data_IF_326651796690
#
_entry.id   IF_326651796690
#
_cell.length_a   1.000
_cell.length_b   1.000
_cell.length_c   1.000
_cell.angle_alpha   90.00
_cell.angle_beta   90.00
_cell.angle_gamma   90.00
#
_symmetry.space_group_name_H-M   'P 1'
#
loop_
_entity.id
_entity.type
_entity.pdbx_description
1 polymer ?
#
# COMPACT_ATOMS: atom_id res chain seq x y z
N UNK A 1 3.95 43.26 5.82
CA UNK A 1 3.58 41.87 6.50
C UNK A 1 1.89 41.81 5.54
N UNK A 2 1.27 42.43 5.18
CA UNK A 2 -0.21 41.72 4.28
C UNK A 2 0.16 41.87 3.01
N UNK A 3 1.29 41.72 2.71
CA UNK A 3 2.05 41.97 0.68
C UNK A 3 2.06 40.12 1.00
N UNK A 4 2.76 40.21 2.21
CA UNK A 4 3.52 38.33 2.80
C UNK A 4 2.22 37.26 2.75
N UNK A 5 1.61 37.68 3.40
CA UNK A 5 0.32 37.08 3.70
C UNK A 5 -0.45 36.44 2.44
N UNK A 6 -0.49 37.74 1.70
CA UNK A 6 -1.52 37.12 0.25
C UNK A 6 -0.43 36.29 -0.31
N UNK A 7 0.63 36.63 -1.15
CA UNK A 7 1.77 35.65 -1.59
C UNK A 7 1.90 34.28 -0.70
N UNK A 8 1.69 34.46 0.62
CA UNK A 8 1.54 33.18 1.03
C UNK A 8 0.68 32.09 1.26
N UNK A 9 -0.82 32.61 1.29
CA UNK A 9 -1.68 32.18 0.96
C UNK A 9 -1.86 31.73 -0.37
N UNK A 10 -1.75 32.15 -1.65
CA UNK A 10 -1.89 32.04 -3.02
C UNK A 10 -0.74 30.45 -2.94
N UNK A 11 0.53 30.76 -2.78
CA UNK A 11 1.26 29.94 -2.66
C UNK A 11 0.77 28.73 -1.76
N UNK A 12 0.53 28.67 -0.85
CA UNK A 12 -0.23 27.74 -0.62
C UNK A 12 -1.44 26.89 -0.93
N UNK A 13 -2.59 27.48 -1.37
CA UNK A 13 -3.53 27.36 -2.02
C UNK A 13 -3.39 26.31 -3.48
N UNK A 14 -2.24 27.18 -4.55
CA UNK A 14 -1.92 26.69 -5.40
C UNK A 14 -1.41 24.99 -5.09
N UNK A 15 0.20 25.11 -3.96
CA UNK A 15 0.20 24.09 -3.71
C UNK A 15 -0.46 22.90 -2.92
N UNK A 16 -1.45 22.67 -2.67
CA UNK A 16 -2.54 21.69 -1.95
C UNK A 16 -3.11 21.50 -3.15
N UNK A 17 -4.12 22.20 -4.11
CA UNK A 17 -4.27 22.22 -5.40
C UNK A 17 -3.63 20.91 -6.23
N UNK A 18 -2.17 21.63 -6.40
CA UNK A 18 -1.65 20.98 -7.00
C UNK A 18 -0.94 19.22 -6.57
N UNK A 19 -0.80 19.27 -5.16
CA UNK A 19 -1.23 17.64 -4.22
C UNK A 19 -2.32 17.30 -4.59
N UNK A 20 -2.99 17.50 -4.14
CA UNK A 20 -4.34 16.87 -4.47
C UNK A 20 -5.01 16.15 -5.83
N UNK A 21 -4.02 17.24 -6.90
CA UNK A 21 -4.31 16.42 -8.38
C UNK A 21 -3.43 15.54 -8.51
N UNK A 22 -2.14 15.72 -7.89
CA UNK A 22 -1.15 14.79 -8.39
C UNK A 22 -1.67 13.31 -7.43
N UNK A 23 -1.97 13.49 -6.69
CA UNK A 23 -2.29 12.26 -5.70
C UNK A 23 -3.34 11.96 -5.66
N UNK A 24 -4.68 12.28 -6.23
CA UNK A 24 -5.95 11.84 -6.70
C UNK A 24 -6.01 11.75 -8.87
N UNK A 25 -6.09 12.32 -9.15
CA UNK A 25 -5.99 12.63 -10.56
C UNK A 25 -4.92 11.91 -11.27
N UNK A 26 -3.85 12.19 -11.17
CA UNK A 26 -2.64 12.13 -12.38
C UNK A 26 -2.33 10.45 -11.98
N UNK A 27 -2.58 9.49 -13.06
CA UNK A 27 -2.34 8.10 -12.56
C UNK A 27 -0.63 7.85 -13.16
N UNK A 28 0.20 8.78 -12.62
CA UNK A 28 1.62 8.48 -13.58
C UNK A 28 2.66 8.12 -11.41
N UNK A 29 3.86 7.49 -12.53
CA UNK A 29 4.89 7.56 -11.16
C UNK A 29 5.46 8.95 -11.25
N UNK A 30 5.15 9.32 -10.14
CA UNK A 30 5.66 10.75 -10.21
C UNK A 30 7.17 11.18 -9.53
N UNK A 31 8.36 11.26 -9.97
CA UNK A 31 9.54 11.48 -9.73
C UNK A 31 9.95 12.59 -8.65
N UNK A 32 9.20 13.31 -8.43
CA UNK A 32 9.22 14.48 -7.44
C UNK A 32 9.39 14.28 -6.06
N UNK A 33 11.07 14.67 -5.40
CA UNK A 33 11.50 14.35 -3.97
C UNK A 33 10.39 14.94 -3.11
N UNK A 34 10.34 16.23 -3.51
CA UNK A 34 9.00 17.09 -2.22
C UNK A 34 7.69 17.39 -2.66
N UNK A 35 6.87 16.33 -1.67
CA UNK A 35 5.43 16.52 -2.02
C UNK A 35 4.96 16.89 -0.38
N UNK A 36 4.16 17.44 -0.19
CA UNK A 36 3.42 17.13 0.86
C UNK A 36 2.64 15.98 1.55
N UNK A 37 2.38 15.06 0.72
CA UNK A 37 1.32 13.33 0.74
C UNK A 37 2.72 12.69 0.90
N UNK A 38 4.16 12.60 0.65
CA UNK A 38 5.41 12.02 0.63
C UNK A 38 5.86 12.33 1.81
N UNK A 39 5.94 13.46 2.36
CA UNK A 39 6.17 14.14 3.93
C UNK A 39 5.26 13.68 4.80
N UNK A 40 3.99 13.37 4.65
CA UNK A 40 2.73 12.85 5.59
C UNK A 40 3.02 11.55 6.02
N UNK A 41 3.11 10.61 4.47
CA UNK A 41 3.24 9.18 5.24
C UNK A 41 4.49 8.68 5.26
N UNK A 42 5.37 9.29 5.18
CA UNK A 42 7.02 9.65 5.39
C UNK A 42 7.33 9.52 7.18
N UNK A 43 6.60 10.66 7.32
CA UNK A 43 6.89 11.25 8.79
C UNK A 43 5.78 10.98 9.39
N UNK A 44 4.68 10.38 9.09
CA UNK A 44 3.86 9.68 9.73
C UNK A 44 4.06 8.13 10.16
N UNK A 45 4.41 7.59 9.15
CA UNK A 45 4.86 6.15 9.42
C UNK A 45 6.35 5.98 10.38
N UNK A 46 7.10 6.64 10.22
CA UNK A 46 8.45 6.25 11.33
C UNK A 46 7.71 6.12 12.69
N UNK A 47 7.08 6.97 13.31
CA UNK A 47 6.85 7.19 14.43
C UNK A 47 5.87 6.11 14.82
N UNK A 48 4.69 5.45 14.08
CA UNK A 48 3.92 4.81 13.89
C UNK A 48 4.48 3.04 14.07
N UNK A 49 5.45 2.90 13.26
CA UNK A 49 6.27 2.02 13.34
C UNK A 49 7.49 1.63 14.18
N UNK A 50 7.92 2.66 14.53
CA UNK A 50 8.66 2.36 15.92
C UNK A 50 7.35 2.03 17.09
N UNK A 51 6.51 2.79 17.40
CA UNK A 51 5.70 2.61 18.80
C UNK A 51 5.50 0.79 18.22
N UNK A 52 5.26 0.50 16.99
CA UNK A 52 5.00 -1.21 16.82
C UNK A 52 5.76 -2.28 16.69
N UNK A 53 7.78 -1.47 16.98
CA UNK A 53 8.40 -2.32 16.91
C UNK A 53 8.52 -2.95 18.33
N UNK A 54 8.16 -1.79 19.39
CA UNK A 54 8.25 -1.78 21.25
C UNK A 54 7.03 -2.36 21.58
N UNK A 55 6.00 -2.85 20.50
CA UNK A 55 4.91 -3.55 21.02
C UNK A 55 5.25 -5.19 21.18
N UNK A 56 4.91 -5.98 21.74
CA UNK A 56 4.68 -7.45 21.93
C UNK A 56 4.22 -7.64 20.67
N UNK A 57 4.80 -9.05 19.58
CA UNK A 57 4.02 -9.95 18.91
C UNK A 57 2.60 -9.91 18.78
N UNK A 58 1.60 -9.80 18.41
CA UNK A 58 0.41 -10.51 18.85
C UNK A 58 -0.52 -9.68 18.14
N UNK A 59 -2.14 -10.13 18.37
CA UNK A 59 -3.47 -9.15 17.35
C UNK A 59 -3.24 -7.70 17.97
N UNK A 60 -2.85 -6.93 19.17
CA UNK A 60 -3.09 -5.40 19.24
C UNK A 60 -1.81 -4.62 18.05
N UNK A 61 -0.93 -5.43 17.89
CA UNK A 61 0.32 -4.91 17.45
C UNK A 61 0.01 -4.72 16.03
N UNK A 62 -1.10 -5.79 15.58
CA UNK A 62 -1.39 -6.05 13.77
C UNK A 62 -2.69 -4.98 14.20
N UNK A 63 -3.91 -4.50 14.69
CA UNK A 63 -4.56 -4.18 15.36
C UNK A 63 -4.11 -2.60 14.81
N UNK A 64 -3.24 -1.93 15.41
CA UNK A 64 -2.64 -1.08 15.38
C UNK A 64 -2.11 -0.20 13.92
N UNK A 65 -0.91 -1.93 13.69
CA UNK A 65 -0.48 -1.36 12.07
C UNK A 65 -2.06 -1.36 11.20
N UNK A 66 -2.93 -2.27 11.28
CA UNK A 66 -4.13 -1.87 10.29
C UNK A 66 -4.94 -0.78 10.11
N UNK A 67 -4.78 0.08 11.20
CA UNK A 67 -5.51 1.11 11.70
C UNK A 67 -4.40 2.35 10.30
N UNK A 68 -3.44 2.64 10.17
CA UNK A 68 -2.47 3.46 10.18
C UNK A 68 -2.79 3.52 8.60
N UNK A 69 -3.20 2.83 7.69
CA UNK A 69 -3.90 2.92 6.05
C UNK A 69 -5.07 4.11 6.14
N UNK A 70 -6.05 3.25 6.78
CA UNK A 70 -7.74 3.94 6.77
C UNK A 70 -7.12 5.24 7.35
N UNK A 71 -6.44 5.60 8.92
CA UNK A 71 -6.71 6.85 9.75
C UNK A 71 -5.70 7.67 8.68
N UNK A 72 -4.55 7.38 7.89
CA UNK A 72 -3.69 8.47 7.32
C UNK A 72 -4.46 9.00 6.05
N UNK A 73 -5.40 8.31 5.20
CA UNK A 73 -6.11 8.63 4.37
C UNK A 73 -7.44 9.99 4.77
N UNK A 74 -7.91 10.02 6.55
CA UNK A 74 -8.66 10.54 6.60
C UNK A 74 -7.89 11.90 7.10
N UNK A 75 -6.52 11.99 7.94
CA UNK A 75 -6.07 12.64 8.27
C UNK A 75 -5.27 13.68 7.39
N UNK A 76 -4.69 13.01 5.73
CA UNK A 76 -4.14 13.71 4.98
C UNK A 76 -5.27 14.23 4.29
N UNK A 77 -6.38 13.97 4.18
CA UNK A 77 -7.46 14.76 3.81
C UNK A 77 -8.00 15.86 4.59
N UNK A 78 -8.18 15.89 6.04
CA UNK A 78 -8.23 16.87 6.66
C UNK A 78 -6.94 17.73 7.23
N UNK A 79 -6.08 17.19 6.69
CA UNK A 79 -4.81 18.25 6.39
C UNK A 79 -4.68 19.36 5.24
N UNK A 80 -5.30 18.84 4.06
CA UNK A 80 -5.40 19.35 2.72
C UNK A 80 -6.72 20.57 3.17
N UNK A 81 -7.70 20.47 3.53
CA UNK A 81 -8.85 21.18 4.14
C UNK A 81 -8.22 22.06 4.90
N UNK A 82 -7.66 21.62 5.87
CA UNK A 82 -7.03 23.13 6.99
C UNK A 82 -6.12 23.72 6.30
N UNK A 83 -5.22 23.36 5.23
CA UNK A 83 -4.03 24.20 4.56
C UNK A 83 -5.04 25.21 3.20
N UNK A 84 -6.05 24.27 3.05
CA UNK A 84 -6.52 25.32 2.38
C UNK A 84 -7.60 26.42 3.36
N UNK A 85 -8.31 26.32 3.93
CA UNK A 85 -8.77 27.28 4.78
C UNK A 85 -7.55 28.20 5.60
N UNK A 86 -6.58 27.78 5.79
CA UNK A 86 -5.87 28.36 5.95
C UNK A 86 -5.51 29.03 4.97
N UNK A 87 -5.16 28.98 3.81
CA UNK A 87 -4.62 29.86 2.59
C UNK A 87 -5.63 31.15 2.50
N UNK A 88 -7.24 30.95 2.68
CA UNK A 88 -7.85 31.36 2.26
C UNK A 88 -7.83 32.28 3.16
N UNK A 89 -8.01 32.32 5.00
CA UNK A 89 -7.57 32.92 5.91
C UNK A 89 -6.58 34.04 5.83
N UNK A 90 -5.16 33.46 4.83
CA UNK A 90 -4.29 34.29 4.49
C UNK A 90 -4.89 35.61 3.52
N UNK A 91 -5.68 34.96 2.19
CA UNK A 91 -5.97 36.29 1.51
C UNK A 91 -6.95 37.01 2.13
N UNK A 92 -7.80 36.64 2.99
CA UNK A 92 -9.20 37.50 3.46
C UNK A 92 -8.42 38.19 4.14
N UNK A 93 -7.13 38.09 5.21
CA UNK A 93 -6.18 38.50 5.75
C UNK A 93 -5.65 39.51 5.39
N UNK A 94 -5.12 39.27 4.17
CA UNK A 94 -4.19 40.18 3.72
C UNK A 94 -4.65 41.01 2.96
N UNK A 95 -5.83 40.99 2.40
CA UNK A 95 -6.59 42.03 1.98
C UNK A 95 -7.28 42.85 2.77
N UNK A 96 -7.22 42.69 4.15
CA UNK A 96 -8.25 43.69 4.56
C UNK A 96 -9.88 43.62 4.47
N UNK A 97 -9.95 42.36 3.72
CA UNK A 97 -11.49 42.00 3.22
C UNK A 97 -12.56 42.73 4.30
N UNK A 98 -13.35 43.96 4.57
CA UNK A 98 -14.48 44.42 4.77
C UNK A 98 -15.68 43.38 5.15
N UNK A 99 -15.80 42.99 6.43
CA UNK A 99 -16.57 42.19 6.81
C UNK A 99 -17.87 42.99 7.44
N UNK A 100 -19.00 42.45 7.68
CA UNK A 100 -19.81 42.38 7.79
C UNK A 100 -20.23 41.78 9.13
N UNK A 101 -19.06 42.16 9.79
CA UNK A 101 -19.21 40.96 12.15
C UNK A 101 -19.81 42.38 12.82
N UNK A 102 -20.75 42.08 13.53
CA UNK A 102 -20.87 42.55 14.97
C UNK A 102 -20.33 43.24 15.74
N UNK A 103 -18.82 42.83 15.85
CA UNK A 103 -17.45 43.44 16.46
C UNK A 103 -16.84 44.65 15.69
N UNK A 104 -16.50 45.22 16.53
CA UNK A 104 -15.37 46.66 16.02
C UNK A 104 -14.24 45.96 16.11
N UNK A 105 -13.50 45.16 16.56
CA UNK A 105 -12.31 44.84 15.52
C UNK A 105 -12.23 43.29 15.36
N UNK A 106 -12.22 43.24 13.67
CA UNK A 106 -11.83 41.88 13.13
C UNK A 106 -10.75 41.40 13.52
N UNK A 107 -9.98 40.35 13.69
CA UNK A 107 -9.50 39.70 14.22
C UNK A 107 -8.51 38.51 13.13
N UNK A 108 -7.75 38.13 13.28
CA UNK A 108 -7.50 36.45 12.54
C UNK A 108 -8.08 35.62 12.28
N UNK A 109 -8.31 35.61 13.68
CA UNK A 109 -9.73 33.99 14.25
C UNK A 109 -10.87 34.58 13.39
N UNK A 110 -11.45 35.14 13.37
CA UNK A 110 -12.77 36.19 12.46
C UNK A 110 -12.26 35.95 11.21
N UNK A 111 -11.37 35.72 10.80
CA UNK A 111 -10.96 35.15 9.25
C UNK A 111 -11.26 33.95 9.03
N UNK A 112 -10.11 33.42 10.15
CA UNK A 112 -10.01 31.91 10.22
C UNK A 112 -11.51 31.33 10.40
N UNK A 113 -11.96 31.71 10.70
CA UNK A 113 -13.68 31.55 11.11
C UNK A 113 -14.69 31.58 9.71
N UNK A 114 -14.75 32.83 9.24
CA UNK A 114 -15.38 33.12 8.04
C UNK A 114 -14.86 31.53 7.19
N UNK A 115 -13.73 31.72 6.56
CA UNK A 115 -12.85 30.97 5.82
C UNK A 115 -13.18 29.67 6.05
N UNK A 116 -13.48 28.57 7.35
CA UNK A 116 -13.89 27.85 8.04
C UNK A 116 -15.21 27.01 7.29
N UNK A 117 -16.24 28.29 8.00
CA UNK A 117 -17.80 28.24 7.37
C UNK A 117 -17.62 28.43 5.91
N UNK A 118 -17.05 29.42 4.94
CA UNK A 118 -17.21 29.66 3.61
C UNK A 118 -16.67 28.19 3.21
N UNK A 119 -16.27 27.41 3.65
CA UNK A 119 -15.17 26.27 3.16
C UNK A 119 -15.78 24.61 2.94
N UNK A 120 -16.45 24.74 4.37
CA UNK A 120 -17.36 23.63 4.72
C UNK A 120 -18.73 24.02 4.03
N UNK A 121 -19.48 25.29 3.58
CA UNK A 121 -20.60 25.51 3.14
C UNK A 121 -21.32 25.44 4.14
N UNK A 122 -21.02 26.01 4.67
CA UNK A 122 -22.06 25.97 5.94
C UNK A 122 -23.20 27.49 6.38
N UNK A 123 -22.29 28.25 5.85
CA UNK A 123 -22.75 30.05 5.53
C UNK A 123 -23.69 30.65 6.39
N UNK A 124 -23.35 29.86 7.82
CA UNK A 124 -24.15 30.42 9.12
C UNK A 124 -24.69 31.86 8.91
N UNK A 125 -24.29 32.99 8.04
CA UNK A 125 -24.35 34.39 8.04
C UNK A 125 -23.84 35.38 8.70
N UNK A 126 -23.49 34.93 9.87
CA UNK A 126 -22.86 35.93 11.16
C UNK A 126 -21.88 36.83 10.72
N UNK A 127 -21.33 36.55 9.89
CA UNK A 127 -19.75 36.40 9.17
C UNK A 127 -20.09 36.92 7.93
N UNK A 128 -19.82 37.85 7.42
CA UNK A 128 -20.09 38.11 5.72
C UNK A 128 -18.78 39.27 4.82
N UNK A 129 -18.21 38.98 3.85
CA UNK A 129 -17.47 40.14 2.93
C UNK A 129 -18.71 40.95 2.57
N UNK A 130 -18.05 41.89 2.80
CA UNK A 130 -19.32 43.22 1.65
C UNK A 130 -18.83 43.70 0.82
N UNK A 131 -17.06 43.64 0.59
CA UNK A 131 -16.21 43.68 -0.41
C UNK A 131 -16.83 43.07 -2.14
N UNK A 132 -16.59 43.47 -3.02
CA UNK A 132 -16.69 42.92 -4.64
C UNK A 132 -15.46 41.34 -4.43
N UNK A 133 -14.29 42.11 -4.14
CA UNK A 133 -13.25 41.28 -3.85
C UNK A 133 -13.02 39.81 -2.95
N UNK A 134 -13.74 40.02 -2.28
CA UNK A 134 -14.25 39.48 -0.98
C UNK A 134 -14.98 38.50 -1.15
N UNK A 135 -16.30 38.81 -1.81
CA UNK A 135 -17.13 37.97 -1.78
C UNK A 135 -16.87 37.06 -3.19
N UNK A 136 -15.76 37.54 -4.03
CA UNK A 136 -15.20 36.80 -5.32
C UNK A 136 -14.85 35.61 -4.74
N UNK A 137 -13.64 35.89 -3.55
CA UNK A 137 -12.75 34.98 -2.95
C UNK A 137 -13.48 33.74 -2.12
N UNK A 138 -14.97 34.26 -1.46
CA UNK A 138 -15.54 33.38 -1.16
C UNK A 138 -16.23 32.57 -1.81
N UNK A 139 -16.73 33.35 -2.86
CA UNK A 139 -17.05 31.99 -4.17
C UNK A 139 -16.15 30.79 -4.56
N UNK A 140 -14.82 31.41 -4.93
CA UNK A 140 -13.78 30.87 -5.57
C UNK A 140 -13.41 30.11 -4.22
N UNK A 141 -13.45 29.67 -3.01
CA UNK A 141 -13.14 29.03 -1.85
C UNK A 141 -14.33 28.13 -1.74
N UNK A 142 -15.77 28.40 -2.00
CA UNK A 142 -16.75 27.34 -1.81
C UNK A 142 -16.91 26.73 -3.16
N UNK A 143 -15.88 26.52 -4.28
CA UNK A 143 -16.35 25.75 -5.60
C UNK A 143 -14.66 25.14 -5.05
N UNK A 144 -13.96 25.49 -4.74
CA UNK A 144 -12.80 24.62 -4.18
C UNK A 144 -12.39 23.80 -2.51
N UNK A 145 -13.61 24.17 -2.06
CA UNK A 145 -14.32 23.07 -0.59
C UNK A 145 -14.86 22.11 -1.39
N UNK A 146 -16.15 22.36 -2.77
CA UNK A 146 -16.73 21.50 -3.33
C UNK A 146 -16.35 20.38 -4.02
N UNK A 147 -15.48 20.91 -4.75
CA UNK A 147 -14.32 20.17 -5.34
C UNK A 147 -13.01 19.37 -4.67
N UNK A 148 -12.97 19.53 -3.60
CA UNK A 148 -12.47 18.60 -2.76
C UNK A 148 -12.80 17.60 -2.08
N UNK A 149 -14.30 17.70 -1.75
CA UNK A 149 -14.94 16.91 -1.13
C UNK A 149 -15.61 16.38 -2.09
N UNK A 150 -16.34 16.52 -3.29
CA UNK A 150 -16.33 15.67 -4.74
C UNK A 150 -15.35 14.63 -5.57
N UNK A 151 -14.34 15.54 -5.14
CA UNK A 151 -13.26 14.42 -5.80
C UNK A 151 -12.82 13.00 -4.22
N UNK A 152 -12.63 13.44 -3.31
CA UNK A 152 -12.72 12.18 -2.15
C UNK A 152 -13.73 11.35 -2.00
N UNK A 153 -15.23 11.83 -2.71
CA UNK A 153 -16.07 10.96 -2.39
C UNK A 153 -16.28 10.01 -3.63
N UNK A 154 -15.38 10.47 -4.99
CA UNK A 154 -14.84 10.10 -6.01
C UNK A 154 -13.65 8.69 -6.03
N UNK A 155 -12.64 9.44 -5.08
CA UNK A 155 -11.38 8.98 -5.01
C UNK A 155 -11.90 7.63 -3.83
N UNK A 156 -12.36 7.51 -2.56
CA UNK A 156 -12.33 6.48 -1.77
C UNK A 156 -13.11 5.07 -2.40
N UNK A 157 -13.93 5.10 -3.17
CA UNK A 157 -15.01 4.06 -3.88
C UNK A 157 -13.56 3.49 -4.94
N UNK A 158 -12.59 3.73 -5.41
CA UNK A 158 -11.69 3.63 -6.18
C UNK A 158 -10.62 2.90 -5.48
N UNK A 159 -10.36 3.57 -4.63
CA UNK A 159 -9.13 2.80 -3.39
C UNK A 159 -9.63 1.58 -2.61
N UNK A 160 -11.04 1.46 -2.30
CA UNK A 160 -11.41 0.37 -1.60
C UNK A 160 -12.08 -0.83 -2.61
N UNK A 161 -11.99 -0.82 -3.52
CA UNK A 161 -11.97 -1.53 -4.66
C UNK A 161 -11.16 -2.02 -5.33
N UNK A 162 -9.66 -1.42 -5.50
CA UNK A 162 -8.48 -1.42 -5.70
C UNK A 162 -8.31 -2.69 -4.34
N UNK A 163 -8.12 -2.25 -3.79
CA UNK A 163 -7.99 -2.91 -2.19
C UNK A 163 -8.46 -4.36 -1.77
N UNK A 164 -9.90 -4.26 -2.18
CA UNK A 164 -11.51 -5.36 -2.44
C UNK A 164 -10.37 -6.72 -3.24
N UNK A 165 -9.92 -6.22 -4.38
CA UNK A 165 -9.81 -6.97 -5.29
C UNK A 165 -8.53 -7.73 -5.04
N UNK A 166 -7.56 -7.21 -5.03
CA UNK A 166 -6.20 -7.03 -3.99
C UNK A 166 -6.40 -8.16 -3.00
N UNK A 167 -7.53 -8.35 -2.18
CA UNK A 167 -7.65 -9.13 -0.98
C UNK A 167 -8.03 -10.34 -1.40
N UNK A 168 -9.10 -10.35 -2.70
CA UNK A 168 -9.98 -11.53 -2.83
C UNK A 168 -9.05 -12.40 -3.49
N UNK A 169 -7.51 -12.26 -3.94
CA UNK A 169 -6.67 -13.05 -4.49
C UNK A 169 -5.63 -13.72 -3.56
N UNK A 170 -5.65 -12.90 -2.63
CA UNK A 170 -4.45 -12.92 -1.71
C UNK A 170 -5.70 -14.49 -0.62
N UNK A 171 -7.13 -14.32 -0.35
CA UNK A 171 -7.23 -14.98 0.51
C UNK A 171 -7.67 -16.81 -0.62
N UNK A 172 -7.74 -16.62 -2.18
CA UNK A 172 -8.04 -17.88 -2.51
C UNK A 172 -6.56 -18.32 -2.51
N UNK A 173 -4.97 -17.50 -2.12
CA UNK A 173 -3.91 -18.34 -2.49
C UNK A 173 -3.64 -19.05 -1.23
N UNK A 174 -4.59 -18.91 -0.47
CA UNK A 174 -4.04 -19.85 1.19
C UNK A 174 -5.21 -20.70 1.16
N UNK A 175 -6.24 -20.67 0.41
CA UNK A 175 -6.53 -22.52 0.28
C UNK A 175 -5.56 -23.21 -0.69
N UNK A 176 -4.70 -22.61 -1.14
CA UNK A 176 -3.78 -23.42 -2.59
C UNK A 176 -2.53 -23.37 -1.47
N UNK A 177 -1.97 -22.50 -0.84
CA UNK A 177 -0.57 -22.58 -0.37
C UNK A 177 -0.13 -22.75 0.75
N UNK A 178 -1.83 -22.48 1.74
CA UNK A 178 -1.09 -22.96 3.27
C UNK A 178 -1.53 -21.30 3.46
N UNK A 179 -1.44 -21.35 4.78
CA UNK A 179 -1.49 -20.30 5.97
C UNK A 179 -0.44 -20.57 7.02
N UNK A 180 -0.06 -19.85 6.57
CA UNK A 180 0.62 -18.67 5.72
C UNK A 180 0.96 -19.36 4.50
N UNK A 181 1.26 -18.47 3.55
CA UNK A 181 1.48 -18.89 1.80
C UNK A 181 2.33 -19.31 1.82
N UNK A 182 2.79 -21.09 1.42
CA UNK A 182 4.52 -21.43 1.37
C UNK A 182 4.20 -21.88 -0.52
N UNK A 183 5.60 -21.68 -1.15
CA UNK A 183 5.70 -22.00 -2.56
C UNK A 183 5.67 -23.56 -2.65
N UNK A 184 6.24 -24.54 -1.55
CA UNK A 184 6.26 -26.20 -1.54
C UNK A 184 4.86 -26.32 -0.94
N UNK A 185 3.98 -25.89 -0.25
CA UNK A 185 2.85 -26.39 -0.36
C UNK A 185 1.97 -25.98 -1.25
N UNK A 186 2.22 -24.89 -2.33
CA UNK A 186 1.88 -24.90 -3.46
C UNK A 186 1.59 -25.38 -4.06
N UNK A 187 2.99 -25.89 -4.74
CA UNK A 187 3.39 -27.01 -5.68
C UNK A 187 2.97 -28.65 -5.15
N UNK A 188 3.09 -28.80 -4.00
CA UNK A 188 2.42 -29.78 -3.32
C UNK A 188 0.46 -30.25 -3.60
N UNK A 189 0.23 -29.46 -3.26
CA UNK A 189 -1.06 -29.34 -3.48
C UNK A 189 -1.97 -29.56 -4.91
N UNK A 190 -1.12 -28.84 -6.13
CA UNK A 190 -1.18 -29.01 -7.31
C UNK A 190 -0.64 -30.29 -7.84
N UNK A 191 0.19 -30.93 -7.57
CA UNK A 191 0.14 -31.82 -8.24
C UNK A 191 -0.57 -33.17 -7.63
N UNK A 192 -0.74 -33.34 -6.38
CA UNK A 192 -1.80 -34.04 -5.68
C UNK A 192 -2.96 -34.42 -6.74
N UNK A 193 -3.37 -33.15 -7.02
CA UNK A 193 -4.81 -33.13 -8.05
C UNK A 193 -4.23 -33.30 -9.35
N UNK A 194 -3.09 -33.99 -9.95
CA UNK A 194 -2.74 -33.98 -11.33
C UNK A 194 -2.76 -32.81 -12.33
N UNK A 195 -2.73 -31.89 -11.53
CA UNK A 195 -3.33 -30.12 -12.29
C UNK A 195 -2.09 -29.27 -12.73
N UNK A 196 -1.47 -29.65 -14.04
CA UNK A 196 -0.40 -28.68 -14.03
C UNK A 196 -0.77 -27.69 -14.70
N UNK A 197 -1.74 -28.09 -15.33
CA UNK A 197 -2.90 -26.87 -15.88
C UNK A 197 -3.64 -26.26 -15.23
N UNK A 198 -4.04 -25.95 -13.60
CA UNK A 198 -4.36 -25.55 -12.90
C UNK A 198 -3.39 -24.47 -12.44
N UNK A 199 -2.20 -25.07 -12.93
CA UNK A 199 -0.86 -24.71 -11.86
C UNK A 199 -1.09 -23.32 -12.93
N UNK A 200 -0.74 -23.48 -14.51
CA UNK A 200 -0.22 -22.89 -15.05
C UNK A 200 -1.05 -21.70 -15.20
N UNK A 201 -2.40 -21.90 -15.20
CA UNK A 201 -3.34 -21.04 -15.26
C UNK A 201 -3.78 -19.99 -13.78
N UNK A 202 -3.31 -20.86 -12.92
CA UNK A 202 -2.94 -19.80 -11.19
C UNK A 202 -2.02 -18.70 -11.58
N UNK A 203 -1.18 -19.32 -12.35
CA UNK A 203 0.24 -18.80 -13.06
C UNK A 203 0.09 -17.31 -13.76
N UNK A 204 -0.58 -17.73 -15.11
CA UNK A 204 -1.56 -16.59 -15.86
C UNK A 204 -2.18 -15.48 -14.59
N UNK A 205 -3.09 -15.94 -13.58
CA UNK A 205 -3.83 -15.58 -12.51
C UNK A 205 -2.84 -14.68 -11.95
N UNK A 206 -2.17 -14.72 -11.82
CA UNK A 206 -0.85 -14.25 -10.70
C UNK A 206 -0.08 -13.57 -11.58
N UNK A 207 0.29 -13.44 -13.00
CA UNK A 207 0.57 -12.47 -13.85
C UNK A 207 -0.21 -11.30 -13.74
N UNK A 208 -1.80 -11.27 -14.34
CA UNK A 208 -2.72 -10.07 -14.28
C UNK A 208 -2.56 -9.47 -12.84
N UNK A 209 -2.45 -10.79 -11.66
CA UNK A 209 -2.62 -9.72 -10.48
C UNK A 209 -1.10 -9.20 -10.12
N UNK A 210 -0.26 -9.51 -10.72
CA UNK A 210 0.89 -8.93 -10.02
C UNK A 210 1.14 -7.11 -11.43
N UNK A 211 0.73 -7.06 -12.01
CA UNK A 211 0.42 -6.30 -12.74
C UNK A 211 -0.68 -5.07 -12.70
N UNK A 212 -1.73 -5.53 -12.28
CA UNK A 212 -2.62 -5.17 -11.14
C UNK A 212 -1.96 -4.71 -10.04
N UNK A 213 -1.65 -4.88 -8.92
CA UNK A 213 -0.84 -4.78 -8.00
C UNK A 213 0.28 -3.66 -8.31
N UNK A 214 1.12 -3.62 -9.43
CA UNK A 214 1.84 -2.73 -9.44
C UNK A 214 1.34 -1.14 -9.83
N UNK A 215 0.27 -1.87 -10.70
CA UNK A 215 -0.56 -0.61 -11.45
C UNK A 215 -0.93 0.43 -10.12
N UNK A 216 -1.97 -0.59 -9.57
CA UNK A 216 -2.65 0.19 -7.88
C UNK A 216 -1.78 0.74 -7.05
N UNK A 217 -0.25 0.21 -7.16
CA UNK A 217 0.56 0.41 -5.78
C UNK A 217 1.34 1.85 -6.26
N UNK A 218 1.51 2.16 -8.04
CA UNK A 218 2.01 3.28 -8.62
C UNK A 218 0.82 4.28 -8.20
N UNK A 219 -0.27 3.92 -8.59
CA UNK A 219 -1.02 5.13 -8.92
C UNK A 219 -1.78 5.36 -7.60
N UNK A 220 -1.63 4.62 -6.20
CA UNK A 220 -2.39 4.93 -4.98
C UNK A 220 -1.26 4.57 -3.83
N UNK A 221 -0.01 5.06 -3.27
CA UNK A 221 0.80 4.12 -2.77
C UNK A 221 0.45 4.37 -1.21
N UNK A 222 -1.14 4.45 -0.97
CA UNK A 222 -1.40 4.12 0.30
C UNK A 222 -1.33 2.68 0.48
N UNK A 223 -2.19 2.39 -0.42
CA UNK A 223 -2.57 0.88 -0.54
C UNK A 223 -1.48 0.12 0.38
N UNK A 224 -0.25 0.45 -0.25
CA UNK A 224 1.23 -0.45 0.48
C UNK A 224 0.76 -0.54 2.54
N UNK A 225 0.40 0.65 2.54
CA UNK A 225 0.03 0.42 4.56
C UNK A 225 -1.33 -0.39 4.79
N UNK A 226 -2.06 -0.80 3.39
CA UNK A 226 -3.49 -1.18 4.21
C UNK A 226 -3.07 -2.73 4.20
N UNK A 227 -3.35 -3.12 5.57
CA UNK A 227 -3.41 -4.53 5.56
C UNK A 227 -4.25 -5.81 5.29
N UNK A 228 -3.80 -6.98 5.38
CA UNK A 228 -4.82 -7.90 4.73
C UNK A 228 -5.73 -8.47 6.06
N UNK A 229 -6.72 -8.79 6.10
CA UNK A 229 -7.60 -9.19 6.59
C UNK A 229 -7.88 -9.94 8.03
N UNK A 230 -6.28 -11.38 7.79
CA UNK A 230 -6.12 -12.45 8.36
C UNK A 230 -4.41 -11.83 8.61
N UNK A 231 -4.26 -12.11 9.98
CA UNK A 231 -2.97 -11.90 10.53
C UNK A 231 -1.53 -12.54 10.19
N UNK A 232 -1.59 -13.55 8.99
CA UNK A 232 -0.48 -14.28 8.49
C UNK A 232 -1.01 -14.11 7.03
N UNK A 233 -1.54 -13.14 6.46
CA UNK A 233 -1.53 -13.01 5.00
C UNK A 233 -1.08 -11.26 4.88
N UNK A 234 -0.60 -11.18 3.43
CA UNK A 234 -0.28 -9.88 3.25
C UNK A 234 0.17 -10.10 2.03
N UNK A 235 0.03 -9.11 0.86
CA UNK A 235 0.27 -8.94 -0.81
C UNK A 235 1.90 -8.98 -0.74
N UNK A 236 2.56 -8.82 0.10
CA UNK A 236 4.32 -8.59 0.16
C UNK A 236 4.20 -10.56 0.24
N UNK A 237 4.26 -11.49 1.22
CA UNK A 237 3.64 -12.53 1.45
C UNK A 237 3.09 -13.27 0.26
N UNK A 238 2.37 -12.93 0.08
CA UNK A 238 1.80 -13.62 -1.78
C UNK A 238 2.14 -13.55 -3.20
N UNK A 239 2.81 -12.32 -2.72
CA UNK A 239 3.98 -11.99 -4.28
C UNK A 239 4.97 -12.74 -4.10
N UNK A 240 5.89 -12.45 -2.72
CA UNK A 240 6.96 -13.39 -2.46
C UNK A 240 6.79 -14.65 -2.56
N UNK A 241 5.42 -15.65 -2.54
CA UNK A 241 4.80 -16.95 -2.41
C UNK A 241 5.50 -17.09 -4.25
N UNK A 242 4.55 -16.54 -4.62
CA UNK A 242 4.57 -16.73 -6.36
C UNK A 242 5.98 -16.48 -7.11
N UNK A 243 7.00 -15.84 -6.30
CA UNK A 243 8.41 -15.63 -7.19
C UNK A 243 9.35 -16.69 -6.37
N UNK A 244 8.85 -17.56 -5.48
CA UNK A 244 9.53 -18.40 -4.78
C UNK A 244 8.80 -19.50 -5.64
N UNK A 245 7.56 -19.54 -5.89
CA UNK A 245 7.05 -20.58 -7.24
C UNK A 245 7.74 -20.72 -8.72
N UNK A 246 7.71 -19.58 -8.69
CA UNK A 246 8.19 -19.42 -10.51
C UNK A 246 9.56 -19.90 -10.07
N UNK A 247 10.70 -19.31 -9.50
CA UNK A 247 11.81 -19.37 -9.09
C UNK A 247 12.27 -21.41 -9.63
N UNK A 248 10.88 -21.68 -8.54
CA UNK A 248 11.65 -23.60 -9.05
C UNK A 248 10.70 -23.99 -10.04
N UNK A 249 9.79 -22.90 -10.30
CA UNK A 249 8.92 -24.02 -11.79
C UNK A 249 9.92 -23.99 -12.64
N UNK A 250 11.01 -22.74 -12.98
CA UNK A 250 11.84 -22.57 -13.74
C UNK A 250 13.81 -22.99 -13.47
N UNK A 251 13.68 -23.79 -12.56
CA UNK A 251 14.57 -24.68 -12.77
C UNK A 251 14.36 -26.03 -13.70
N UNK A 252 12.98 -26.36 -13.98
CA UNK A 252 12.92 -27.48 -14.91
C UNK A 252 12.10 -28.66 -14.41
N UNK A 253 10.95 -28.73 -14.19
CA UNK A 253 10.05 -29.91 -13.58
C UNK A 253 9.20 -30.34 -14.88
N UNK A 254 9.69 -31.49 -15.16
CA UNK A 254 8.85 -31.93 -16.42
C UNK A 254 7.47 -31.77 -16.18
N UNK A 255 6.60 -31.65 -17.46
CA UNK A 255 5.53 -31.03 -17.73
C UNK A 255 4.79 -29.98 -16.94
N UNK A 256 6.04 -28.60 -16.53
CA UNK A 256 5.11 -27.80 -15.86
C UNK A 256 5.48 -26.95 -16.57
N UNK A 257 4.38 -25.36 -15.88
CA UNK A 257 4.31 -24.44 -16.89
C UNK A 257 5.32 -23.28 -17.13
N UNK A 258 6.73 -23.69 -17.29
CA UNK A 258 8.12 -23.10 -17.03
C UNK A 258 8.13 -21.75 -17.91
N UNK A 259 7.31 -21.70 -19.14
CA UNK A 259 7.16 -20.44 -19.74
C UNK A 259 5.94 -19.24 -19.25
N UNK A 260 5.19 -20.02 -18.73
CA UNK A 260 4.41 -19.19 -17.98
C UNK A 260 5.06 -18.42 -16.58
N UNK A 261 6.22 -19.70 -15.66
CA UNK A 261 6.49 -19.06 -14.59
C UNK A 261 7.25 -18.33 -15.22
N UNK A 262 8.31 -17.71 -15.98
CA UNK A 262 8.96 -16.73 -16.41
C UNK A 262 8.44 -15.59 -17.11
N UNK A 263 7.02 -15.44 -17.21
CA UNK A 263 6.09 -14.12 -17.47
C UNK A 263 5.76 -13.79 -15.93
N UNK A 264 5.10 -14.72 -15.73
CA UNK A 264 4.93 -14.74 -13.93
C UNK A 264 5.64 -13.78 -12.97
N UNK A 265 7.31 -14.56 -13.31
CA UNK A 265 8.13 -14.18 -12.19
C UNK A 265 8.76 -12.92 -12.80
N UNK A 266 9.04 -12.27 -14.11
CA UNK A 266 9.39 -10.84 -14.74
C UNK A 266 8.18 -9.53 -14.28
N UNK A 267 6.77 -10.03 -14.42
CA UNK A 267 5.80 -8.81 -13.55
C UNK A 267 6.08 -8.91 -12.50
N UNK A 268 5.86 -9.87 -11.37
CA UNK A 268 5.94 -10.11 -10.21
C UNK A 268 7.26 -9.24 -9.28
N UNK A 269 8.46 -9.99 -10.02
CA UNK A 269 9.44 -9.03 -9.91
C UNK A 269 9.49 -7.46 -10.11
N UNK A 270 9.25 -6.93 -10.99
CA UNK A 270 8.90 -5.73 -11.25
C UNK A 270 8.22 -5.25 -10.53
N UNK A 271 7.20 -5.79 -10.28
CA UNK A 271 5.86 -5.21 -9.36
C UNK A 271 6.72 -4.57 -7.74
N UNK A 272 7.36 -6.01 -7.57
CA UNK A 272 8.42 -5.08 -5.78
C UNK A 272 9.45 -4.56 -5.99
N UNK A 273 10.00 -4.37 -7.32
CA UNK A 273 11.40 -3.94 -7.38
C UNK A 273 10.25 -2.14 -7.52
N UNK A 274 9.69 -1.88 -8.22
CA UNK A 274 8.71 -0.74 -8.72
C UNK A 274 8.19 0.31 -7.31
N UNK A 275 7.35 -1.11 -6.38
CA UNK A 275 6.95 -0.73 -4.76
C UNK A 275 8.27 -0.30 -4.28
N UNK A 276 8.95 -0.90 -4.13
CA UNK A 276 10.29 -0.42 -3.46
C UNK A 276 10.67 0.89 -3.89
N UNK A 277 10.81 1.39 -5.16
CA UNK A 277 10.82 2.58 -5.69
C UNK A 277 9.88 3.51 -4.89
N UNK A 278 8.79 3.49 -4.90
CA UNK A 278 7.45 4.61 -4.71
C UNK A 278 8.18 4.07 -3.51
N UNK A 279 8.18 3.81 -2.25
CA UNK A 279 8.10 3.97 -0.99
C UNK A 279 9.66 4.40 -0.55
N UNK A 280 10.44 4.43 -1.64
CA UNK A 280 11.76 4.88 -1.45
C UNK A 280 13.02 4.08 -0.23
N UNK A 281 13.00 2.70 -0.76
CA UNK A 281 12.89 1.71 0.17
C UNK A 281 14.53 0.93 -1.24
N UNK A 282 15.90 1.55 -0.13
CA UNK A 282 16.29 0.60 -0.77
C UNK A 282 16.42 -1.22 -0.78
N UNK A 283 17.11 -2.02 -1.41
CA UNK A 283 17.38 -3.26 -1.17
C UNK A 283 17.62 -4.18 -0.38
N UNK A 284 17.50 -4.38 0.83
CA UNK A 284 18.28 -4.80 1.72
C UNK A 284 19.72 -5.49 1.41
N UNK A 285 21.34 -5.17 1.93
CA UNK A 285 22.07 -5.87 1.57
C UNK A 285 21.79 -7.52 2.11
N UNK A 286 22.12 -8.38 1.32
CA UNK A 286 22.01 -9.59 0.96
C UNK A 286 22.40 -10.57 2.15
N UNK A 287 23.63 -10.03 2.90
CA UNK A 287 24.17 -10.21 4.44
C UNK A 287 22.85 -9.48 5.68
N UNK A 288 22.41 -8.85 5.74
CA UNK A 288 20.96 -8.57 6.30
C UNK A 288 20.07 -9.00 6.32
N UNK A 289 19.63 -9.78 4.92
CA UNK A 289 18.89 -10.78 4.75
C UNK A 289 18.52 -11.95 5.72
N UNK A 290 17.83 -12.36 6.52
CA UNK A 290 17.44 -13.31 6.58
C UNK A 290 17.33 -14.47 5.65
N UNK A 291 18.03 -15.85 6.31
CA UNK A 291 17.99 -17.26 5.33
C UNK A 291 16.59 -17.39 5.36
N UNK A 292 16.10 -17.55 4.16
CA UNK A 292 14.73 -17.88 4.02
C UNK A 292 14.48 -19.52 3.71
N UNK A 293 15.32 -20.64 3.47
CA UNK A 293 16.01 -21.22 2.67
C UNK A 293 17.18 -21.77 2.99
N UNK A 294 17.48 -22.62 3.85
CA UNK A 294 18.70 -23.20 4.29
C UNK A 294 19.35 -24.01 3.41
N UNK A 295 20.31 -24.70 2.66
CA UNK A 295 20.71 -25.94 2.38
C UNK A 295 20.25 -27.59 3.10
N UNK A 296 19.44 -27.65 4.54
CA UNK A 296 19.43 -28.38 4.80
C UNK A 296 17.26 -28.10 4.77
N UNK A 297 16.84 -26.95 4.21
CA UNK A 297 15.54 -26.76 4.30
C UNK A 297 15.27 -27.23 2.75
N UNK A 298 16.55 -27.22 1.84
CA UNK A 298 16.39 -27.28 0.48
C UNK A 298 16.30 -28.55 0.23
N UNK A 299 17.24 -29.80 0.94
CA UNK A 299 16.70 -31.21 1.17
C UNK A 299 15.65 -31.23 1.42
N UNK A 300 15.18 -30.83 2.41
CA UNK A 300 13.62 -31.13 2.77
C UNK A 300 12.73 -31.10 2.07
N UNK A 301 12.65 -29.94 1.28
CA UNK A 301 12.03 -29.21 0.39
C UNK A 301 11.80 -30.39 -0.49
N UNK A 302 12.99 -30.96 -1.19
CA UNK A 302 13.07 -32.24 -2.21
C UNK A 302 12.11 -33.35 -1.57
N UNK A 303 12.36 -33.76 -0.13
CA UNK A 303 11.92 -34.95 0.09
C UNK A 303 10.53 -34.39 0.04
N UNK A 304 10.05 -33.57 0.68
CA UNK A 304 8.32 -32.97 0.69
C UNK A 304 7.75 -33.61 -0.53
N UNK A 305 8.49 -32.91 -1.62
CA UNK A 305 8.40 -32.86 -3.45
C UNK A 305 8.48 -34.06 -3.72
N UNK A 306 9.01 -34.69 -3.83
CA UNK A 306 9.71 -36.33 -4.15
C UNK A 306 8.27 -37.56 -3.73
N UNK A 307 7.76 -37.22 -1.77
CA UNK A 307 6.79 -37.84 -1.83
C UNK A 307 5.39 -37.45 -2.13
N UNK A 308 5.11 -36.28 -2.95
CA UNK A 308 4.18 -35.98 -3.83
C UNK A 308 4.40 -35.83 -4.70
N UNK A 309 5.12 -36.90 -5.73
CA UNK A 309 5.18 -37.34 -7.08
C UNK A 309 5.60 -36.01 -7.73
N UNK A 310 6.44 -34.60 -7.03
CA UNK A 310 6.93 -33.79 -7.77
C UNK A 310 8.39 -33.65 -8.14
N UNK A 311 8.90 -34.74 -9.02
CA UNK A 311 10.04 -34.65 -9.09
C UNK A 311 11.52 -33.47 -9.55
N UNK A 312 11.20 -32.81 -8.72
CA UNK A 312 12.53 -31.95 -9.06
C UNK A 312 13.89 -32.29 -7.93
N UNK A 313 14.47 -32.42 -9.28
CA UNK A 313 16.02 -32.80 -8.91
C UNK A 313 16.71 -31.61 -8.69
N UNK A 314 17.35 -31.18 -7.54
CA UNK A 314 18.24 -29.83 -7.10
C UNK A 314 19.47 -30.62 -7.24
N UNK A 315 19.78 -30.58 -8.12
CA UNK A 315 22.20 -30.69 -8.27
C UNK A 315 22.46 -29.25 -8.24
N UNK A 316 23.92 -29.80 -7.78
CA UNK A 316 24.43 -27.92 -7.40
C UNK A 316 24.37 -27.12 -7.96
N UNK A 317 24.22 -27.58 -9.16
CA UNK A 317 24.08 -26.46 -10.88
C UNK A 317 22.68 -25.65 -10.49
N UNK A 318 21.76 -26.54 -10.14
CA UNK A 318 20.05 -25.72 -10.01
C UNK A 318 19.95 -25.15 -8.84
N UNK A 319 20.65 -25.33 -7.65
CA UNK A 319 21.09 -24.79 -6.19
C UNK A 319 21.45 -23.88 -6.36
N UNK A 320 22.69 -23.54 -7.06
CA UNK A 320 23.25 -22.03 -7.66
C UNK A 320 22.38 -21.31 -8.35
N UNK A 321 21.36 -21.97 -9.41
CA UNK A 321 20.51 -20.59 -10.02
C UNK A 321 19.28 -20.62 -9.36
N UNK A 322 19.13 -21.36 -8.58
CA UNK A 322 18.08 -21.21 -7.29
C UNK A 322 18.20 -19.68 -6.95
N UNK A 323 19.52 -19.92 -6.40
CA UNK A 323 19.90 -18.94 -5.53
C UNK A 323 20.10 -17.32 -6.58
N UNK A 324 20.67 -17.22 -7.94
CA UNK A 324 21.13 -16.59 -8.90
C UNK A 324 19.35 -15.84 -8.87
N UNK A 325 17.86 -16.49 -8.77
CA UNK A 325 17.05 -16.23 -8.83
C UNK A 325 16.39 -15.17 -7.99
N UNK A 326 16.80 -16.15 -6.65
CA UNK A 326 16.36 -15.38 -5.23
C UNK A 326 16.97 -13.64 -5.25
N UNK A 327 18.64 -13.57 -5.69
CA UNK A 327 18.97 -12.53 -5.59
C UNK A 327 18.47 -11.08 -6.12
N UNK A 328 17.86 -11.60 -7.30
CA UNK A 328 16.90 -10.72 -8.32
C UNK A 328 15.86 -9.97 -7.48
N UNK A 329 15.19 -10.99 -6.21
CA UNK A 329 13.87 -10.50 -5.98
C UNK A 329 13.62 -10.42 -4.08
N UNK A 330 14.72 -11.03 -3.13
CA UNK A 330 14.93 -11.09 -1.81
C UNK A 330 15.50 -10.06 -1.33
N UNK A 331 16.55 -9.24 -1.79
CA UNK A 331 16.64 -8.12 -1.24
C UNK A 331 15.56 -7.01 -1.48
N UNK A 332 14.57 -7.38 -1.92
CA UNK A 332 13.52 -5.79 -2.10
C UNK A 332 12.23 -6.54 -1.41
N UNK A 333 11.88 -7.52 -1.29
CA UNK A 333 10.69 -8.19 -0.28
C UNK A 333 10.84 -7.99 0.80
N UNK A 334 12.51 -8.49 1.22
CA UNK A 334 13.05 -7.85 2.74
C UNK A 334 12.94 -6.49 2.80
N UNK A 335 13.20 -5.65 2.12
CA UNK A 335 13.19 -4.46 2.35
C UNK A 335 11.69 -3.97 2.47
N UNK A 336 10.77 -4.08 1.64
CA UNK A 336 9.38 -3.87 2.12
C UNK A 336 9.04 -4.36 3.16
N UNK A 337 9.10 -5.67 3.71
CA UNK A 337 8.80 -6.32 4.89
C UNK A 337 9.27 -5.55 5.95
N UNK A 338 10.39 -5.70 5.73
CA UNK A 338 11.29 -4.77 7.14
C UNK A 338 10.37 -3.24 7.50
N UNK A 339 10.36 -2.64 6.46
CA UNK A 339 9.65 -1.19 6.28
C UNK A 339 8.50 -1.10 7.07
N UNK A 340 7.22 -2.21 6.36
CA UNK A 340 6.30 -2.15 5.95
C UNK A 340 5.41 -3.11 7.61
N UNK A 341 6.89 -3.73 8.30
CA UNK A 341 6.65 -4.49 9.36
C UNK A 341 5.35 -5.96 8.84
N UNK A 342 5.44 -6.16 7.66
CA UNK A 342 4.89 -7.49 7.10
C UNK A 342 5.93 -8.70 7.05
N UNK A 343 5.46 -9.79 7.59
CA UNK A 343 6.56 -10.96 7.54
C UNK A 343 6.61 -11.65 6.35
N UNK A 344 7.34 -12.22 5.78
CA UNK A 344 7.91 -12.97 4.96
C UNK A 344 7.17 -13.86 4.69
N UNK A 345 6.86 -14.95 4.01
CA UNK A 345 6.02 -16.28 3.49
C UNK A 345 7.78 -17.51 3.89
N UNK A 346 7.35 -18.26 4.84
CA UNK A 346 8.03 -19.30 4.63
C UNK A 346 8.41 -20.01 3.46
N UNK A 347 9.70 -21.18 2.98
CA UNK A 347 9.52 -21.77 2.19
C UNK A 347 8.34 -23.20 2.32
N UNK A 348 8.78 -23.43 3.11
CA UNK A 348 8.11 -24.84 3.73
C UNK A 348 7.43 -24.21 4.93
N UNK A 349 6.27 -25.18 5.12
CA UNK A 349 5.11 -24.77 6.47
C UNK A 349 5.76 -25.53 7.01
N UNK A 350 5.38 -24.85 8.40
CA UNK A 350 5.49 -25.31 9.79
C UNK A 350 5.06 -26.73 9.76
N UNK A 351 5.32 -27.59 10.85
CA UNK A 351 4.28 -28.84 10.87
C UNK A 351 2.76 -28.96 11.40
N UNK A 352 2.98 -28.13 12.38
CA UNK A 352 1.72 -27.44 12.99
C UNK A 352 0.83 -26.16 12.40
N UNK A 353 1.55 -25.89 11.50
CA UNK A 353 0.48 -24.95 10.30
C UNK A 353 -1.13 -25.65 9.94
N UNK A 354 -1.84 -24.65 10.55
CA UNK A 354 -3.59 -24.86 10.30
C UNK A 354 -3.83 -24.25 9.14
N UNK A 355 -4.65 -24.87 8.21
CA UNK A 355 -5.20 -23.38 7.38
C UNK A 355 -6.38 -23.09 7.92
N UNK A 356 -6.42 -21.38 7.32
CA UNK A 356 -7.35 -20.64 8.17
C UNK A 356 -9.03 -20.91 7.85
N UNK A 357 -9.13 -22.08 6.80
CA UNK A 357 -10.41 -22.50 6.88
C UNK A 357 -10.86 -23.36 7.77
N UNK A 358 -9.98 -24.02 7.92
CA UNK A 358 -10.27 -25.18 9.20
C UNK A 358 -10.39 -24.44 10.78
N UNK A 359 -10.22 -22.99 10.60
CA UNK A 359 -10.40 -22.51 11.77
C UNK A 359 -11.39 -21.32 11.58
N UNK A 360 -11.85 -20.98 12.94
CA UNK A 360 -13.17 -20.66 13.05
C UNK A 360 -13.18 -19.63 14.42
N UNK A 361 -14.17 -18.68 14.97
CA UNK A 361 -14.12 -18.23 16.15
C UNK A 361 -14.65 -19.28 16.82
N UNK A 362 -16.13 -20.26 16.11
CA UNK A 362 -16.31 -21.09 17.16
C UNK A 362 -15.74 -22.61 17.23
N UNK A 363 -14.31 -22.58 16.94
CA UNK A 363 -13.51 -23.70 16.67
C UNK A 363 -12.83 -23.84 15.70
N UNK A 364 -11.99 -25.28 15.67
CA UNK A 364 -11.32 -25.76 14.79
C UNK A 364 -12.06 -27.23 14.54
N UNK A 365 -11.87 -27.26 12.71
CA UNK A 365 -12.04 -28.82 12.30
C UNK A 365 -10.96 -29.43 12.22
N UNK A 366 -10.92 -30.77 13.19
CA UNK A 366 -9.62 -31.56 13.10
C UNK A 366 -9.52 -31.81 11.24
#
# INVERSE_FOLDING_TARGET
MRTLALVCGLVLIFAILWDVFEAVILPRRVTRRLRLTNLFYSGGWVPWSNIARKMKLGRRREAMLSLFGPLSLLILLGIWAFCLILGYTLLFWGTNTVLNAGAEVVSFWTYLYLSGVTFFTLGYGDISPTSPVGRALAVIETANGFSLFALVISYLPVLYQSFSRREASISLLDARAGSPSSAVELLRRHRAENSFNDLNRLLTEWELWSAELLESHLSYPVLCYFRSQHDNQSWIRALTTILDTCSLLMLGLDDAPGWQARMTFAIARHAVVDIAQVLRTAPSPIQECAERLSSDDLHRMQEILAQNRVDLTIDEASEKRLEEFRKMYEPYVFALAKKLLMPLPPWILPEDAIDNWKTSAWGRLQ
#
